data_IF_879148931999
#
_entry.id   IF_879148931999
#
_cell.length_a   1.000
_cell.length_b   1.000
_cell.length_c   1.000
_cell.angle_alpha   90.00
_cell.angle_beta   90.00
_cell.angle_gamma   90.00
#
_symmetry.space_group_name_H-M   'P 1'
#
loop_
_entity.id
_entity.type
_entity.pdbx_description
1 polymer ?
#
# COMPACT_ATOMS: atom_id res chain seq x y z
N UNK A 1 -8.11 51.04 4.02
CA UNK A 1 -7.36 50.01 4.51
C UNK A 1 -6.88 49.65 6.05
N UNK A 2 -6.62 50.80 6.31
CA UNK A 2 -6.55 50.80 7.77
C UNK A 2 -7.87 50.29 9.16
N UNK A 3 -8.83 50.44 8.89
CA UNK A 3 -10.19 49.87 9.01
C UNK A 3 -9.76 48.12 9.36
N UNK A 4 -9.62 47.67 7.99
CA UNK A 4 -9.34 46.24 7.67
C UNK A 4 -8.66 45.77 8.32
N UNK A 5 -6.82 46.16 8.60
CA UNK A 5 -5.86 46.08 8.88
C UNK A 5 -6.37 46.05 10.67
N UNK A 6 -7.07 47.11 10.92
CA UNK A 6 -7.49 47.26 12.38
C UNK A 6 -8.73 45.56 12.79
N UNK A 7 -9.69 45.30 12.12
CA UNK A 7 -10.50 44.13 11.82
C UNK A 7 -9.09 42.70 11.91
N UNK A 8 -8.72 42.99 11.45
CA UNK A 8 -7.67 41.72 10.73
C UNK A 8 -7.16 41.28 12.23
N UNK A 9 -6.13 42.20 12.88
CA UNK A 9 -5.64 42.00 14.07
C UNK A 9 -6.34 42.10 15.04
N UNK A 10 -7.91 42.34 15.27
CA UNK A 10 -8.57 42.24 16.05
C UNK A 10 -9.16 40.54 16.38
N UNK A 11 -9.33 39.97 15.11
CA UNK A 11 -9.61 38.35 14.83
C UNK A 11 -8.13 37.91 15.38
N UNK A 12 -7.41 38.31 15.17
CA UNK A 12 -6.15 37.31 15.50
C UNK A 12 -6.15 37.55 16.68
N UNK A 13 -6.15 38.70 17.64
CA UNK A 13 -6.16 38.83 19.13
C UNK A 13 -7.22 38.40 19.52
N UNK A 14 -8.35 38.02 18.88
CA UNK A 14 -9.40 37.06 19.48
C UNK A 14 -9.41 35.28 19.44
N UNK A 15 -7.96 35.19 18.77
CA UNK A 15 -7.95 33.74 18.42
C UNK A 15 -6.37 33.22 19.11
N UNK A 16 -6.07 34.57 20.06
CA UNK A 16 -4.25 34.02 20.69
C UNK A 16 -3.47 33.40 19.42
N UNK A 17 -3.44 33.84 18.34
CA UNK A 17 -2.82 33.70 17.36
C UNK A 17 -1.50 34.96 16.85
N UNK A 18 -0.28 34.94 16.12
CA UNK A 18 -0.14 35.84 15.74
C UNK A 18 -0.03 35.99 14.16
N UNK A 19 -0.17 37.54 13.98
CA UNK A 19 -0.33 37.66 11.88
C UNK A 19 0.66 38.26 11.98
N UNK A 20 1.53 37.07 10.99
CA UNK A 20 2.80 37.35 10.33
C UNK A 20 2.80 37.46 8.62
N UNK A 21 2.68 38.97 8.30
CA UNK A 21 2.75 39.28 7.29
C UNK A 21 3.69 38.54 6.18
N UNK A 22 3.80 38.14 5.45
CA UNK A 22 5.18 37.35 4.37
C UNK A 22 5.33 38.64 3.28
N UNK A 23 6.28 38.48 2.71
CA UNK A 23 6.81 38.81 1.91
C UNK A 23 7.58 38.35 0.19
N UNK A 24 6.77 39.01 -1.06
CA UNK A 24 7.25 38.43 -1.94
C UNK A 24 7.86 39.25 -2.86
N UNK A 25 8.69 39.09 -3.88
CA UNK A 25 9.34 39.79 -4.69
C UNK A 25 10.46 40.99 -3.86
N UNK A 26 10.92 40.81 -2.42
CA UNK A 26 11.38 42.06 -1.40
C UNK A 26 10.60 42.59 -0.95
N UNK A 27 9.03 42.79 -1.29
CA UNK A 27 8.12 43.46 -1.06
C UNK A 27 7.52 43.43 0.06
N UNK A 28 6.77 43.99 1.21
CA UNK A 28 5.60 43.27 2.02
C UNK A 28 4.45 43.19 1.28
N UNK A 29 3.64 42.15 1.25
CA UNK A 29 2.28 41.84 1.03
C UNK A 29 1.13 42.67 1.56
N UNK A 30 0.56 43.44 0.68
CA UNK A 30 -0.95 44.03 0.91
C UNK A 30 -1.89 43.28 0.70
N UNK A 31 -1.92 42.99 2.48
CA UNK A 31 -3.06 42.37 2.57
C UNK A 31 -4.32 42.67 2.30
N UNK A 32 -4.81 44.00 2.10
CA UNK A 32 -6.21 44.69 2.11
C UNK A 32 -6.05 44.37 0.32
N UNK A 33 -5.26 44.49 -0.13
CA UNK A 33 -5.31 44.86 -1.52
C UNK A 33 -5.64 43.46 -2.46
N UNK A 34 -5.12 42.79 -1.81
CA UNK A 34 -5.20 41.21 -1.91
C UNK A 34 -6.55 40.72 -1.55
N UNK A 35 -7.03 41.13 -0.30
CA UNK A 35 -8.29 40.45 0.06
C UNK A 35 -9.55 41.35 -0.35
N UNK A 36 -9.56 42.36 -1.19
CA UNK A 36 -10.21 43.01 -2.06
C UNK A 36 -10.51 42.81 -3.00
N UNK A 37 -9.21 42.38 -3.87
CA UNK A 37 -9.07 41.68 -5.32
C UNK A 37 -9.25 40.08 -5.29
N UNK A 38 -9.85 39.23 -4.50
CA UNK A 38 -9.82 37.88 -4.15
C UNK A 38 -11.86 37.91 -3.79
N UNK A 39 -12.09 39.12 -3.06
CA UNK A 39 -13.30 38.76 -3.13
C UNK A 39 -14.35 39.34 -3.71
N UNK A 40 -13.83 40.45 -4.35
CA UNK A 40 -14.67 41.13 -5.81
C UNK A 40 -14.29 40.19 -6.81
N UNK A 41 -13.81 38.96 -6.63
CA UNK A 41 -13.94 38.00 -7.84
C UNK A 41 -14.63 36.29 -7.17
N UNK A 42 -15.44 36.54 -6.84
CA UNK A 42 -16.30 35.71 -5.77
C UNK A 42 -15.63 34.81 -4.84
N UNK A 43 -14.26 35.12 -4.21
CA UNK A 43 -13.94 34.52 -3.18
C UNK A 43 -12.93 33.65 -3.19
N UNK A 44 -11.92 33.09 -2.26
CA UNK A 44 -10.98 31.72 -2.17
C UNK A 44 -11.16 30.62 -2.86
N UNK A 45 -12.24 30.59 -3.04
CA UNK A 45 -12.89 28.96 -3.96
C UNK A 45 -12.72 29.20 -5.36
N UNK A 46 -13.78 30.50 -5.57
CA UNK A 46 -14.06 30.68 -6.88
C UNK A 46 -12.80 30.96 -7.80
N UNK A 47 -12.04 32.09 -7.27
CA UNK A 47 -10.72 32.42 -7.92
C UNK A 47 -9.72 31.24 -8.16
N UNK A 48 -9.82 30.56 -7.06
CA UNK A 48 -9.13 28.70 -7.45
C UNK A 48 -9.35 28.08 -8.03
N UNK A 49 -11.01 27.77 -8.40
CA UNK A 49 -11.29 26.94 -9.51
C UNK A 49 -11.38 27.03 -10.78
N UNK A 50 -11.16 28.74 -10.71
CA UNK A 50 -11.50 29.06 -12.02
C UNK A 50 -9.83 29.51 -12.68
N UNK A 51 -8.66 29.25 -11.49
CA UNK A 51 -7.46 29.63 -11.87
C UNK A 51 -6.97 31.17 -12.34
N UNK A 52 -7.84 31.89 -11.32
CA UNK A 52 -7.44 33.16 -11.81
C UNK A 52 -6.33 33.69 -10.93
N UNK A 53 -5.67 33.45 -10.01
CA UNK A 53 -4.52 33.38 -9.20
C UNK A 53 -3.47 34.69 -10.45
N UNK A 54 -3.42 34.02 -11.57
CA UNK A 54 -2.36 34.95 -12.64
C UNK A 54 -3.19 36.64 -12.65
N UNK A 55 -3.84 36.53 -12.87
CA UNK A 55 -4.68 38.10 -12.85
C UNK A 55 -4.52 38.94 -11.46
N UNK A 56 -5.21 38.18 -9.85
CA UNK A 56 -4.82 38.75 -8.73
C UNK A 56 -3.25 39.03 -8.82
N UNK A 57 -2.58 38.52 -9.57
CA UNK A 57 -0.55 38.72 -9.10
C UNK A 57 -0.40 40.44 -10.10
N UNK A 58 -1.04 40.48 -11.49
CA UNK A 58 -1.29 41.26 -12.36
C UNK A 58 -1.79 42.78 -11.89
N UNK A 59 -2.98 42.14 -11.09
CA UNK A 59 -3.34 43.05 -10.28
C UNK A 59 -2.81 43.84 -8.97
N UNK A 60 -2.26 43.25 -8.18
CA UNK A 60 -1.40 43.52 -7.40
C UNK A 60 0.19 44.38 -7.67
N UNK A 61 0.43 44.38 -9.12
CA UNK A 61 1.42 45.09 -10.02
C UNK A 61 2.56 44.16 -9.21
N UNK A 62 3.11 42.99 -9.20
CA UNK A 62 4.13 42.21 -8.67
C UNK A 62 4.96 41.87 -9.86
N UNK A 63 6.25 41.47 -9.37
CA UNK A 63 7.58 41.82 -10.79
C UNK A 63 7.37 40.95 -11.06
N UNK A 64 7.32 40.74 -12.51
CA UNK A 64 7.25 39.51 -13.74
C UNK A 64 8.20 38.61 -13.14
N UNK A 65 9.78 38.72 -12.85
CA UNK A 65 10.61 38.05 -12.24
C UNK A 65 9.93 37.05 -10.99
N UNK A 66 8.97 37.32 -10.54
CA UNK A 66 8.42 35.90 -9.38
C UNK A 66 7.62 34.90 -10.02
N UNK A 67 8.62 34.00 -10.43
CA UNK A 67 8.03 32.52 -11.18
C UNK A 67 6.74 31.80 -10.27
N UNK A 68 6.61 32.21 -9.19
CA UNK A 68 5.68 31.58 -8.34
C UNK A 68 4.92 32.78 -7.38
N UNK A 69 4.86 33.54 -7.97
CA UNK A 69 4.22 34.84 -7.35
C UNK A 69 2.75 34.40 -7.57
N UNK A 70 1.77 33.43 -8.30
CA UNK A 70 0.40 33.22 -8.02
C UNK A 70 0.37 31.83 -7.18
N UNK A 71 1.26 31.09 -6.92
CA UNK A 71 0.67 29.92 -6.10
C UNK A 71 1.21 30.54 -4.55
N UNK A 72 2.33 31.34 -4.22
CA UNK A 72 2.91 32.03 -3.16
C UNK A 72 1.62 32.62 -2.64
N UNK A 73 0.84 33.81 -3.30
CA UNK A 73 0.03 34.18 -3.07
C UNK A 73 -1.65 33.43 -2.13
N UNK A 74 -1.35 32.24 -3.28
CA UNK A 74 -2.80 31.65 -3.20
C UNK A 74 -2.38 31.01 -1.85
N UNK A 75 -1.16 30.39 -1.17
CA UNK A 75 -0.98 29.83 -0.14
C UNK A 75 -1.49 30.78 1.11
N UNK A 76 -0.81 31.85 0.66
CA UNK A 76 -0.13 33.52 1.89
C UNK A 76 -2.18 33.62 2.10
N UNK A 77 -2.96 33.47 1.37
CA UNK A 77 -4.32 33.84 1.35
C UNK A 77 -4.88 32.52 2.16
N UNK A 78 -4.45 31.50 1.79
CA UNK A 78 -5.38 30.46 2.36
C UNK A 78 -4.93 30.26 3.84
N UNK A 79 -3.82 30.22 4.31
CA UNK A 79 -3.25 30.70 5.47
C UNK A 79 -3.69 31.78 5.95
N UNK A 80 -3.87 32.95 5.79
CA UNK A 80 -4.12 34.78 6.50
C UNK A 80 -5.22 34.95 6.49
N UNK A 81 -6.22 34.77 5.17
CA UNK A 81 -7.40 35.42 5.33
C UNK A 81 -8.16 34.81 4.68
N UNK A 82 -8.36 33.62 4.32
CA UNK A 82 -9.48 32.60 4.58
C UNK A 82 -10.40 32.44 5.29
N UNK A 83 -9.82 31.95 6.39
CA UNK A 83 -10.64 32.01 7.83
C UNK A 83 -11.93 33.59 8.08
N UNK A 84 -10.71 34.28 8.20
CA UNK A 84 -11.31 35.63 7.69
C UNK A 84 -12.28 36.12 6.72
N UNK A 85 -12.28 35.44 5.75
CA UNK A 85 -13.03 35.72 4.19
C UNK A 85 -14.69 35.10 4.92
N UNK A 86 -14.32 33.92 5.23
CA UNK A 86 -15.70 32.87 5.49
C UNK A 86 -16.58 33.66 6.93
N UNK A 87 -15.94 34.02 7.78
CA UNK A 87 -16.43 35.08 9.14
C UNK A 87 -17.43 36.14 8.56
N UNK A 88 -16.48 37.15 7.73
CA UNK A 88 -16.66 38.16 7.77
C UNK A 88 -17.77 38.65 6.39
N UNK A 89 -16.73 37.38 5.40
CA UNK A 89 -17.74 38.17 4.25
C UNK A 89 -18.68 37.02 3.87
N UNK A 90 -18.53 35.79 4.49
CA UNK A 90 -19.73 34.61 4.18
C UNK A 90 -20.59 34.47 5.35
N UNK A 91 -20.38 34.91 6.52
CA UNK A 91 -21.42 35.03 8.07
C UNK A 91 -21.41 33.80 8.00
N UNK A 92 -20.20 32.89 8.17
CA UNK A 92 -20.54 31.68 8.65
C UNK A 92 -19.52 31.71 9.91
N UNK A 93 -20.02 30.91 10.82
CA UNK A 93 -18.96 30.43 11.80
C UNK A 93 -17.96 29.52 11.70
N UNK A 94 -17.06 30.05 12.24
CA UNK A 94 -15.60 29.02 12.12
C UNK A 94 -15.55 27.52 11.93
N UNK A 95 -16.98 27.03 13.22
CA UNK A 95 -17.15 25.59 13.08
C UNK A 95 -17.97 24.78 11.79
N UNK A 96 -18.23 26.13 10.97
CA UNK A 96 -18.92 25.51 9.56
C UNK A 96 -17.73 25.65 8.27
N UNK A 97 -16.71 26.25 8.32
CA UNK A 97 -15.49 26.45 7.31
C UNK A 97 -15.10 25.44 6.66
N UNK A 98 -15.98 24.65 4.81
CA UNK A 98 -16.13 23.79 4.36
C UNK A 98 -14.16 23.79 4.21
N UNK A 99 -13.70 22.33 4.49
CA UNK A 99 -12.27 21.84 3.90
C UNK A 99 -12.64 22.28 2.19
N UNK A 100 -11.27 23.02 1.99
CA UNK A 100 -11.01 23.13 0.77
C UNK A 100 -10.94 21.71 0.00
N UNK A 101 -11.89 21.70 -1.03
CA UNK A 101 -12.26 20.38 -1.69
C UNK A 101 -10.77 20.38 -2.94
N UNK A 102 -9.76 19.30 -2.38
CA UNK A 102 -8.95 18.72 -3.60
C UNK A 102 -7.87 19.36 -4.33
N UNK A 103 -6.93 20.70 -3.41
CA UNK A 103 -6.45 21.31 -4.21
C UNK A 103 -4.88 21.21 -3.38
N UNK A 104 -5.15 21.23 -1.86
CA UNK A 104 -4.65 21.42 -0.96
C UNK A 104 -4.03 19.97 -0.28
N UNK A 105 -4.35 18.96 -0.34
CA UNK A 105 -4.48 17.24 -0.53
C UNK A 105 -3.93 16.89 -1.10
N UNK A 106 -2.32 16.70 -1.37
CA UNK A 106 -1.70 15.60 -2.24
C UNK A 106 -0.59 17.24 -2.84
N UNK A 107 0.60 16.74 -2.68
CA UNK A 107 1.99 16.74 -3.43
C UNK A 107 2.70 18.55 -2.62
N UNK A 108 3.25 18.15 -1.75
CA UNK A 108 4.75 18.18 -1.44
C UNK A 108 5.42 17.98 -0.41
N UNK A 109 5.36 16.60 0.44
CA UNK A 109 6.64 16.57 1.03
C UNK A 109 7.66 16.28 0.21
N UNK A 110 7.90 17.18 -0.62
CA UNK A 110 9.48 17.35 -1.28
C UNK A 110 10.64 17.99 -0.91
N UNK A 111 10.07 19.13 0.18
CA UNK A 111 11.54 19.08 1.09
C UNK A 111 12.24 18.01 1.41
N UNK A 112 13.30 17.98 0.90
CA UNK A 112 14.36 17.40 1.86
C UNK A 112 14.46 18.06 2.74
N UNK A 113 13.71 17.59 3.82
CA UNK A 113 13.92 17.70 5.31
C UNK A 113 14.67 17.06 6.06
N UNK A 114 16.46 17.56 6.49
CA UNK A 114 17.35 17.17 6.67
C UNK A 114 17.32 16.87 8.09
N UNK A 115 16.85 15.45 8.29
CA UNK A 115 16.35 14.77 9.48
C UNK A 115 17.75 15.39 10.11
N UNK A 116 17.83 15.76 11.44
CA UNK A 116 19.06 16.82 11.68
C UNK A 116 19.37 15.07 13.36
N UNK A 117 20.82 15.12 13.45
CA UNK A 117 20.81 14.26 14.51
C UNK A 117 20.08 14.07 15.56
N UNK A 118 19.73 16.13 16.57
CA UNK A 118 18.61 15.71 17.87
C UNK A 118 17.14 15.92 17.13
N UNK A 119 16.93 15.45 16.06
CA UNK A 119 15.34 15.02 15.61
C UNK A 119 15.69 13.61 15.76
N UNK A 120 16.10 12.87 15.23
CA UNK A 120 16.79 11.23 16.48
C UNK A 120 16.44 11.18 17.58
N UNK A 121 16.68 11.96 18.42
CA UNK A 121 16.91 11.83 19.83
C UNK A 121 15.66 11.71 20.51
N UNK A 122 14.32 12.18 20.00
CA UNK A 122 13.13 11.74 20.33
C UNK A 122 12.38 10.59 20.60
N UNK A 123 13.14 9.37 20.57
CA UNK A 123 12.38 8.23 20.35
C UNK A 123 11.83 7.66 21.63
N UNK A 124 12.35 8.64 22.87
CA UNK A 124 11.73 8.34 24.30
C UNK A 124 10.07 9.43 24.23
N UNK A 125 10.07 10.06 23.45
CA UNK A 125 8.79 10.88 23.48
C UNK A 125 7.63 10.21 22.48
N UNK A 126 8.30 9.62 21.53
CA UNK A 126 7.26 8.99 20.74
C UNK A 126 6.67 8.05 21.95
N UNK A 127 7.76 6.90 22.25
CA UNK A 127 7.23 6.10 23.36
C UNK A 127 5.97 5.63 24.25
N UNK A 128 6.76 7.56 25.14
CA UNK A 128 6.00 8.10 26.02
C UNK A 128 4.20 8.25 25.36
N UNK A 129 4.39 9.38 24.52
CA UNK A 129 2.97 9.71 23.44
C UNK A 129 1.91 8.51 22.91
N UNK A 130 3.09 7.24 22.74
CA UNK A 130 2.03 6.67 22.20
C UNK A 130 1.50 5.58 23.53
N UNK A 131 2.53 5.37 24.69
CA UNK A 131 1.79 5.01 25.47
C UNK A 131 0.88 5.54 26.69
N UNK A 132 0.90 6.99 26.68
CA UNK A 132 -0.08 8.08 26.76
C UNK A 132 -1.34 8.14 26.32
N UNK A 133 -1.61 7.43 25.01
CA UNK A 133 -2.65 7.57 24.00
C UNK A 133 -3.63 8.82 23.88
N UNK A 134 -2.72 9.84 24.45
CA UNK A 134 -2.90 11.12 24.01
C UNK A 134 -3.20 11.55 22.17
N UNK A 135 -4.14 11.55 21.87
CA UNK A 135 -4.81 12.25 20.72
C UNK A 135 -3.54 12.63 20.03
N UNK A 136 -3.38 14.12 20.27
CA UNK A 136 -1.97 15.19 19.96
C UNK A 136 -1.17 14.84 19.84
N UNK A 137 -0.80 13.96 21.04
CA UNK A 137 0.42 13.86 21.07
C UNK A 137 1.22 12.18 20.40
N UNK A 138 -0.06 11.20 20.63
CA UNK A 138 0.14 10.17 19.33
C UNK A 138 0.14 10.60 17.48
N UNK A 139 -0.46 11.76 17.76
CA UNK A 139 -0.64 12.08 16.10
C UNK A 139 1.06 12.82 15.63
N UNK A 140 1.11 13.36 16.75
CA UNK A 140 2.44 14.20 16.38
C UNK A 140 3.62 13.12 16.39
N UNK A 141 3.80 11.45 17.01
CA UNK A 141 4.47 10.67 17.09
C UNK A 141 4.34 9.72 15.37
N UNK A 142 3.29 9.82 14.98
CA UNK A 142 3.23 8.72 14.13
C UNK A 142 3.78 10.02 12.82
N UNK A 143 3.15 11.14 12.65
CA UNK A 143 3.80 12.23 11.79
C UNK A 143 4.97 11.75 11.49
N UNK A 144 6.21 11.91 12.34
CA UNK A 144 7.34 12.55 12.92
C UNK A 144 7.42 11.13 12.33
N UNK A 145 7.38 9.87 13.01
CA UNK A 145 8.11 8.64 12.24
C UNK A 145 7.50 8.56 10.93
N UNK A 146 6.66 8.72 10.34
CA UNK A 146 6.34 8.46 9.38
C UNK A 146 7.03 9.79 7.95
N UNK A 147 7.33 10.63 8.86
CA UNK A 147 8.00 11.61 7.85
C UNK A 147 9.93 10.75 7.99
N UNK A 148 10.04 9.75 9.11
CA UNK A 148 11.50 9.17 9.23
C UNK A 148 11.79 7.96 8.32
N UNK A 149 10.66 7.36 8.30
CA UNK A 149 10.00 6.53 7.20
C UNK A 149 10.31 6.43 5.97
N UNK A 150 10.36 7.69 5.36
CA UNK A 150 10.13 8.39 4.16
C UNK A 150 11.23 8.81 3.75
N UNK A 151 12.47 9.08 4.59
CA UNK A 151 13.55 9.83 3.86
C UNK A 151 14.10 9.34 3.30
N UNK A 152 14.67 9.60 2.06
CA UNK A 152 15.32 9.04 0.76
C UNK A 152 16.85 9.27 1.08
N UNK A 153 17.59 10.38 2.08
CA UNK A 153 18.89 10.29 1.83
C UNK A 153 19.49 10.01 3.29
N UNK A 154 18.42 9.69 3.87
CA UNK A 154 19.33 8.88 5.37
C UNK A 154 18.06 7.98 5.79
N UNK A 155 18.79 6.56 5.78
CA UNK A 155 17.57 5.77 6.19
C UNK A 155 17.47 5.60 7.48
N UNK A 156 16.11 6.14 8.03
CA UNK A 156 15.86 5.40 10.09
C UNK A 156 16.35 4.15 9.99
N UNK A 157 17.38 4.04 10.63
CA UNK A 157 17.63 2.55 11.32
C UNK A 157 17.31 2.28 12.59
N UNK A 158 16.48 1.11 13.06
CA UNK A 158 15.27 1.37 14.18
C UNK A 158 16.68 0.40 15.14
N UNK A 159 16.28 1.20 16.16
CA UNK A 159 17.48 0.71 17.48
C UNK A 159 16.65 -0.10 18.25
N UNK A 160 17.17 -1.06 18.94
CA UNK A 160 16.58 -2.14 19.93
C UNK A 160 16.12 -1.14 21.77
N UNK A 161 15.14 -0.06 21.36
CA UNK A 161 15.16 0.96 21.89
C UNK A 161 13.43 1.22 22.12
N UNK A 162 12.23 -0.53 21.91
CA UNK A 162 10.80 0.10 22.80
C UNK A 162 10.09 0.54 22.03
N UNK A 163 10.29 1.03 20.93
CA UNK A 163 9.62 2.17 20.34
C UNK A 163 8.86 1.67 19.23
N UNK A 164 9.10 0.22 18.61
CA UNK A 164 8.15 -0.57 17.75
C UNK A 164 6.88 -1.50 18.83
N UNK A 165 7.63 -2.08 19.92
CA UNK A 165 6.47 -2.31 20.83
C UNK A 165 5.65 -1.77 21.35
N UNK A 166 5.91 -0.55 21.78
CA UNK A 166 5.24 0.77 21.81
C UNK A 166 3.90 1.20 20.62
N UNK A 167 4.37 1.32 19.35
CA UNK A 167 3.55 1.21 18.27
C UNK A 167 2.28 0.44 18.16
N UNK A 168 3.40 -0.79 18.44
CA UNK A 168 2.35 -1.70 18.04
C UNK A 168 1.04 -1.89 19.13
N UNK A 169 1.38 -1.69 20.55
CA UNK A 169 0.83 -1.75 21.90
C UNK A 169 -0.33 -0.50 21.57
N UNK A 170 0.12 0.35 20.86
CA UNK A 170 -1.38 1.22 20.39
C UNK A 170 -1.66 0.92 19.04
N UNK A 171 -1.68 0.03 18.31
CA UNK A 171 -1.88 -0.25 17.45
C UNK A 171 -2.79 -1.68 17.53
N UNK A 172 -2.79 -2.41 18.02
CA UNK A 172 -3.80 -3.26 19.11
C UNK A 172 -4.61 -2.49 20.04
N UNK A 173 -4.41 -1.67 20.89
CA UNK A 173 -5.34 -1.00 21.15
C UNK A 173 -5.99 0.09 20.23
N UNK A 174 -5.98 0.53 19.27
CA UNK A 174 -6.54 0.95 18.09
C UNK A 174 -7.72 0.01 17.54
N UNK A 175 -6.96 -0.53 17.08
CA UNK A 175 -8.31 -2.22 16.41
C UNK A 175 -9.28 -2.55 17.34
N UNK A 176 -9.00 -2.80 18.66
CA UNK A 176 -10.00 -3.26 19.57
C UNK A 176 -10.89 -1.99 19.79
N UNK A 177 -10.81 -0.81 19.65
CA UNK A 177 -11.72 -0.02 19.87
C UNK A 177 -12.56 1.09 18.41
N UNK A 178 -11.91 0.21 16.82
CA UNK A 178 -12.66 0.39 15.84
C UNK A 178 -13.92 -1.06 15.85
N UNK A 179 -14.76 -0.25 15.26
CA UNK A 179 -15.92 -1.54 15.60
C UNK A 179 -15.50 -2.31 13.48
N UNK A 180 -15.91 -3.28 13.61
CA UNK A 180 -16.16 -4.48 12.93
C UNK A 180 -16.82 -3.76 11.64
N UNK A 181 -16.47 -3.05 10.88
CA UNK A 181 -17.84 -2.42 9.93
C UNK A 181 -17.22 -2.56 8.33
N UNK A 182 -18.42 -3.10 7.65
CA UNK A 182 -18.57 -3.84 6.04
C UNK A 182 -18.77 -2.27 5.97
N UNK A 183 -17.22 -1.63 4.67
CA UNK A 183 -17.11 -0.85 3.86
C UNK A 183 -18.55 0.17 3.10
N UNK A 184 -19.55 -0.34 2.66
CA UNK A 184 -21.00 -0.04 1.73
C UNK A 184 -21.55 0.78 3.05
N UNK A 185 -21.34 0.34 4.35
CA UNK A 185 -22.22 1.64 5.28
C UNK A 185 -21.13 2.69 6.19
N UNK A 186 -20.30 2.72 5.39
CA UNK A 186 -19.44 3.79 5.73
C UNK A 186 -19.69 4.64 4.65
N UNK A 187 -19.81 4.42 3.39
CA UNK A 187 -19.96 5.83 1.93
C UNK A 187 -21.68 5.93 2.30
N UNK A 188 -22.41 5.52 2.91
CA UNK A 188 -23.93 5.73 2.67
C UNK A 188 -24.37 6.57 4.15
N UNK A 189 -23.33 6.04 5.14
CA UNK A 189 -24.01 6.91 6.35
C UNK A 189 -23.19 8.77 6.32
N UNK A 190 -21.78 8.67 5.43
CA UNK A 190 -21.14 10.34 5.30
C UNK A 190 -22.15 11.28 4.92
N UNK A 191 -23.41 11.14 4.24
CA UNK A 191 -24.61 11.94 3.99
C UNK A 191 -25.09 12.80 4.62
N UNK A 192 -25.13 11.84 6.06
CA UNK A 192 -25.72 12.33 7.24
C UNK A 192 -25.53 12.62 8.47
N UNK A 193 -25.29 13.80 8.68
CA UNK A 193 -24.46 13.99 10.60
C UNK A 193 -24.16 13.16 11.21
N UNK A 194 -22.56 13.14 11.10
CA UNK A 194 -21.71 12.41 12.18
C UNK A 194 -21.77 12.56 13.27
N UNK A 195 -21.83 11.40 14.63
CA UNK A 195 -21.98 11.44 16.16
C UNK A 195 -20.57 11.95 16.99
N UNK A 196 -20.25 12.40 18.01
CA UNK A 196 -19.14 12.80 18.83
C UNK A 196 -18.16 10.97 18.87
N UNK A 197 -19.01 9.85 18.66
CA UNK A 197 -18.28 8.37 19.06
C UNK A 197 -17.32 8.54 17.78
N UNK A 198 -18.58 8.55 16.72
CA UNK A 198 -18.21 8.02 15.16
C UNK A 198 -16.57 9.27 14.61
N UNK A 199 -16.91 10.15 15.29
CA UNK A 199 -15.42 11.08 14.79
C UNK A 199 -14.49 10.68 15.60
N UNK A 200 -14.26 10.34 16.73
CA UNK A 200 -13.27 9.07 17.69
C UNK A 200 -12.96 8.25 16.57
N UNK A 201 -13.58 7.11 16.00
CA UNK A 201 -13.30 5.97 15.31
C UNK A 201 -12.77 6.21 14.07
N UNK A 202 -13.76 7.20 13.38
CA UNK A 202 -12.76 8.18 11.71
C UNK A 202 -10.77 8.29 11.96
N UNK A 203 -10.78 9.11 13.37
CA UNK A 203 -9.92 9.60 13.70
C UNK A 203 -8.17 8.41 13.81
N UNK A 204 -8.91 7.75 14.37
CA UNK A 204 -8.73 6.29 14.83
C UNK A 204 -7.90 5.05 13.57
N UNK A 205 -8.84 4.97 12.73
CA UNK A 205 -8.76 4.36 11.63
C UNK A 205 -8.04 5.14 10.73
N UNK A 206 -7.30 6.80 10.74
CA UNK A 206 -6.72 7.09 9.93
C UNK A 206 -4.83 7.51 10.71
N UNK A 207 -5.20 6.84 11.98
CA UNK A 207 -3.96 6.80 12.67
C UNK A 207 -3.62 5.00 12.71
N UNK A 208 -4.13 3.91 12.49
CA UNK A 208 -4.05 2.54 12.12
C UNK A 208 -3.30 2.56 10.64
N UNK A 209 -3.80 3.07 9.90
CA UNK A 209 -3.53 3.66 8.18
C UNK A 209 -2.24 4.16 8.12
N UNK A 210 -2.03 5.27 9.33
CA UNK A 210 -0.83 5.64 8.96
C UNK A 210 0.56 5.15 9.72
N UNK A 211 0.02 4.54 11.00
CA UNK A 211 1.38 3.09 11.62
C UNK A 211 1.46 2.62 10.79
N UNK A 212 0.47 1.60 10.06
CA UNK A 212 1.10 0.71 9.10
C UNK A 212 1.74 0.68 7.62
N UNK A 213 1.22 1.87 7.01
CA UNK A 213 2.40 2.80 6.43
C UNK A 213 3.83 2.80 6.26
N UNK A 214 3.99 3.57 7.95
CA UNK A 214 5.17 3.82 8.76
C UNK A 214 5.86 2.60 8.56
N UNK A 215 5.33 1.18 9.55
CA UNK A 215 6.27 0.19 9.45
C UNK A 215 6.10 -0.41 8.63
N UNK A 216 5.41 -0.66 7.72
CA UNK A 216 5.48 -0.61 5.65
C UNK A 216 6.78 0.07 5.27
N UNK A 217 6.86 1.13 5.43
CA UNK A 217 7.78 2.02 5.07
C UNK A 217 9.04 1.66 5.95
N UNK A 218 9.49 1.46 6.95
CA UNK A 218 10.48 0.70 7.47
C UNK A 218 10.81 -0.91 7.23
N UNK A 219 9.71 -1.57 6.89
CA UNK A 219 10.45 -3.10 6.41
C UNK A 219 10.97 -2.74 4.80
N UNK A 220 10.73 -2.07 4.22
CA UNK A 220 12.02 -2.26 2.58
C UNK A 220 13.34 -1.39 3.45
N UNK A 221 13.52 -1.41 4.67
CA UNK A 221 15.06 -0.48 4.86
C UNK A 221 15.30 -2.02 5.16
N UNK A 222 16.73 -2.60 4.69
CA UNK A 222 17.42 -4.09 4.43
C UNK A 222 17.69 -3.76 6.47
N UNK A 223 18.69 -2.77 6.54
CA UNK A 223 18.80 -3.13 7.90
C UNK A 223 17.77 -2.96 8.83
N UNK A 224 16.23 -2.43 8.82
CA UNK A 224 15.56 -2.58 9.64
C UNK A 224 14.85 -4.32 9.61
N UNK A 225 15.35 -5.31 9.01
CA UNK A 225 14.46 -6.71 8.49
C UNK A 225 14.58 -7.04 10.41
N UNK A 226 15.72 -7.42 10.77
CA UNK A 226 16.09 -8.13 11.89
C UNK A 226 15.10 -7.44 12.53
N UNK A 227 15.40 -5.99 13.62
CA UNK A 227 15.07 -5.38 14.31
C UNK A 227 13.08 -5.56 14.40
N UNK A 228 12.80 -5.74 13.17
CA UNK A 228 11.32 -5.93 12.91
C UNK A 228 10.94 -7.42 13.49
N UNK A 229 12.14 -7.80 13.08
CA UNK A 229 11.49 -9.29 13.38
C UNK A 229 11.13 -9.62 14.90
N UNK A 230 12.36 -9.19 15.06
CA UNK A 230 12.82 -9.24 16.80
C UNK A 230 11.57 -8.78 17.69
N UNK A 231 10.50 -8.35 17.14
CA UNK A 231 9.26 -7.59 17.97
C UNK A 231 8.27 -8.22 17.84
N UNK A 232 7.91 -8.78 19.52
CA UNK A 232 7.31 -9.92 19.75
C UNK A 232 5.81 -9.24 19.24
N UNK A 233 5.06 -10.69 18.44
CA UNK A 233 3.66 -10.64 18.27
C UNK A 233 3.78 -9.43 16.85
N UNK A 234 4.56 -8.83 16.84
CA UNK A 234 4.22 -7.68 15.51
C UNK A 234 3.56 -8.87 13.75
N UNK A 235 4.29 -9.89 13.57
CA UNK A 235 3.53 -10.60 12.69
C UNK A 235 2.26 -10.99 12.85
N UNK A 236 1.96 -11.83 14.37
CA UNK A 236 0.74 -11.94 14.77
C UNK A 236 -0.33 -10.46 14.28
N UNK A 237 0.15 -9.63 14.93
CA UNK A 237 -1.02 -8.38 14.89
C UNK A 237 -1.42 -7.66 13.41
N UNK A 238 0.05 -7.76 12.47
CA UNK A 238 -0.53 -7.79 11.12
C UNK A 238 -1.05 -8.45 10.44
N UNK A 239 -1.09 -9.88 10.69
CA UNK A 239 -1.81 -10.45 10.38
C UNK A 239 -2.94 -10.82 10.52
N UNK A 240 -3.22 -10.53 11.83
CA UNK A 240 -4.92 -10.37 12.89
C UNK A 240 -5.35 -8.91 11.84
N UNK A 241 -4.56 -8.04 11.95
CA UNK A 241 -4.96 -6.86 11.18
C UNK A 241 -5.61 -7.37 9.58
N UNK A 242 -4.90 -7.43 8.62
CA UNK A 242 -4.90 -8.45 7.36
C UNK A 242 -6.38 -8.81 7.75
N UNK A 243 -6.44 -10.07 8.04
CA UNK A 243 -7.91 -11.11 8.32
C UNK A 243 -8.88 -10.36 8.57
N UNK A 244 -8.94 -8.97 9.26
CA UNK A 244 -10.30 -8.12 9.46
C UNK A 244 -10.57 -7.79 8.50
N UNK A 245 -9.96 -7.33 6.68
CA UNK A 245 -10.57 -6.39 5.79
C UNK A 245 -11.57 -5.87 5.84
N UNK A 246 -11.10 -4.20 6.81
CA UNK A 246 -11.77 -3.53 6.92
C UNK A 246 -11.63 -1.98 5.96
N UNK A 247 -10.70 -1.83 5.48
CA UNK A 247 -10.82 -1.26 3.80
C UNK A 247 -9.14 -1.27 3.30
N UNK A 248 -9.26 -0.52 2.02
CA UNK A 248 -7.97 -1.14 1.19
C UNK A 248 -6.90 -1.04 1.36
N UNK A 249 -6.68 0.33 1.83
CA UNK A 249 -5.18 0.98 2.20
C UNK A 249 -4.75 -0.02 3.33
N UNK A 250 -5.52 -0.36 4.31
CA UNK A 250 -5.40 -1.09 5.48
C UNK A 250 -4.56 -2.68 4.79
N UNK A 251 -5.12 -2.93 3.88
CA UNK A 251 -5.31 -4.21 3.43
C UNK A 251 -3.72 -4.48 2.44
N UNK A 252 -3.66 -3.16 1.69
CA UNK A 252 -2.65 -3.00 0.97
C UNK A 252 -0.99 -2.80 1.86
N UNK A 253 -1.15 -1.96 2.55
CA UNK A 253 0.21 -1.71 3.27
C UNK A 253 0.06 -3.07 4.35
N UNK A 254 -0.73 -4.20 5.08
CA UNK A 254 -0.89 -4.80 5.29
C UNK A 254 0.11 -5.93 4.45
N UNK A 255 -0.38 -6.60 3.37
CA UNK A 255 0.32 -7.33 2.03
C UNK A 255 1.47 -6.75 2.08
N UNK A 256 1.74 -5.55 1.76
CA UNK A 256 3.14 -5.51 1.22
C UNK A 256 4.06 -5.84 2.64
N UNK A 257 3.95 -5.16 3.82
CA UNK A 257 4.49 -5.52 5.20
C UNK A 257 4.91 -6.85 5.03
N UNK A 258 3.85 -7.74 4.89
CA UNK A 258 3.83 -9.49 5.39
C UNK A 258 4.80 -9.84 4.02
N UNK A 259 4.85 -8.99 3.05
CA UNK A 259 5.53 -9.27 1.43
C UNK A 259 7.41 -9.24 2.18
N UNK A 260 7.33 -8.41 2.68
CA UNK A 260 9.05 -7.85 2.87
C UNK A 260 9.37 -8.72 4.00
N UNK A 261 8.40 -9.09 5.03
CA UNK A 261 9.49 -10.39 6.08
C UNK A 261 8.84 -11.21 6.19
N UNK A 262 7.94 -11.55 4.59
CA UNK A 262 7.73 -13.12 4.18
C UNK A 262 9.25 -14.33 4.37
N UNK A 263 10.24 -14.07 4.46
CA UNK A 263 11.27 -15.05 4.45
C UNK A 263 11.72 -15.25 6.27
N UNK A 264 10.99 -14.65 6.88
CA UNK A 264 11.54 -14.53 8.49
C UNK A 264 9.59 -15.32 9.00
N UNK A 265 8.86 -15.25 8.31
CA UNK A 265 7.19 -15.63 8.54
C UNK A 265 7.49 -17.24 8.32
N UNK A 266 7.48 -18.33 9.45
CA UNK A 266 7.03 -19.55 9.32
C UNK A 266 5.26 -20.20 9.97
N UNK A 267 4.55 -20.64 8.81
CA UNK A 267 3.46 -20.28 8.92
C UNK A 267 2.92 -21.49 9.90
N UNK A 268 3.66 -22.50 10.30
CA UNK A 268 3.34 -23.46 11.35
C UNK A 268 3.26 -23.01 13.16
N UNK A 269 3.71 -21.54 13.06
CA UNK A 269 4.25 -20.76 14.55
C UNK A 269 3.11 -19.66 14.24
N UNK A 270 2.53 -19.61 13.59
CA UNK A 270 1.35 -18.49 13.40
C UNK A 270 -0.23 -19.00 13.58
N UNK A 271 -0.16 -18.09 14.80
CA UNK A 271 -2.47 -18.84 15.13
C UNK A 271 -3.33 -18.53 14.59
N UNK A 272 -2.85 -17.47 13.54
CA UNK A 272 -4.08 -16.96 12.75
C UNK A 272 -3.56 -17.29 11.18
N UNK A 273 -3.06 -18.16 11.13
CA UNK A 273 -2.33 -19.16 9.90
C UNK A 273 -3.39 -19.20 8.86
N UNK A 274 -4.64 -19.89 9.13
CA UNK A 274 -5.34 -19.93 8.12
C UNK A 274 -6.43 -18.87 7.74
N UNK A 275 -6.34 -17.84 8.67
CA UNK A 275 -7.14 -16.53 8.14
C UNK A 275 -6.28 -16.02 7.28
N UNK A 276 -5.07 -15.78 7.51
CA UNK A 276 -3.76 -15.04 6.48
C UNK A 276 -4.06 -15.79 5.00
N UNK A 277 -4.57 -17.17 5.08
CA UNK A 277 -4.09 -17.44 3.67
C UNK A 277 -5.74 -17.66 2.70
N UNK A 278 -6.60 -18.15 3.62
CA UNK A 278 -7.88 -17.18 3.17
C UNK A 278 -8.24 -16.13 2.74
N UNK A 279 -7.65 -15.01 3.42
CA UNK A 279 -7.63 -13.53 2.73
C UNK A 279 -6.78 -12.90 1.43
N UNK A 280 -5.20 -13.99 1.76
CA UNK A 280 -4.90 -13.84 0.17
C UNK A 280 -5.53 -14.48 -0.79
N UNK A 281 -5.83 -15.45 -0.24
CA UNK A 281 -6.94 -16.05 -1.91
C UNK A 281 -8.10 -15.02 -2.33
N UNK A 282 -8.46 -14.37 -1.46
CA UNK A 282 -9.58 -13.43 -1.56
C UNK A 282 -9.00 -12.29 -2.55
N UNK A 283 -7.65 -11.51 -1.55
CA UNK A 283 -7.06 -10.62 -2.49
C UNK A 283 -6.63 -11.32 -4.18
N UNK A 284 -6.31 -12.21 -4.43
CA UNK A 284 -6.15 -13.20 -5.67
C UNK A 284 -7.24 -12.47 -6.51
N UNK A 285 -8.97 -12.30 -6.07
CA UNK A 285 -9.82 -11.99 -7.16
C UNK A 285 -10.16 -10.66 -6.81
N UNK A 286 -9.36 -9.66 -6.20
CA UNK A 286 -9.32 -8.90 -6.21
C UNK A 286 -8.21 -7.69 -7.01
N UNK A 287 -8.51 -6.11 -7.17
CA UNK A 287 -7.29 -5.62 -7.55
C UNK A 287 -6.07 -4.92 -6.74
N UNK A 288 -5.86 -6.08 -5.94
CA UNK A 288 -4.67 -6.54 -4.99
C UNK A 288 -3.61 -7.80 -5.70
N UNK A 289 -4.27 -8.59 -6.65
CA UNK A 289 -4.03 -9.73 -6.76
C UNK A 289 -2.78 -10.11 -7.33
N UNK A 290 -1.71 -9.26 -8.00
CA UNK A 290 -0.45 -9.16 -8.38
C UNK A 290 0.07 -9.49 -7.04
N UNK A 291 -0.26 -8.05 -6.11
CA UNK A 291 0.76 -8.31 -4.65
C UNK A 291 0.02 -9.60 -4.17
N UNK A 292 -0.65 -9.84 -3.83
CA UNK A 292 -1.42 -10.98 -2.87
C UNK A 292 -0.03 -12.32 -4.13
N UNK A 293 -0.23 -12.68 -5.46
CA UNK A 293 0.49 -13.39 -5.92
C UNK A 293 2.11 -13.68 -5.15
N UNK A 294 2.43 -12.51 -5.03
CA UNK A 294 3.97 -12.29 -4.93
C UNK A 294 4.20 -12.11 -3.55
N UNK A 295 3.70 -12.07 -2.76
CA UNK A 295 3.25 -12.21 -0.90
C UNK A 295 3.16 -13.75 -0.76
N UNK A 296 2.56 -14.74 -1.31
CA UNK A 296 2.13 -16.34 -1.76
C UNK A 296 3.82 -16.67 -2.14
N UNK A 297 4.36 -16.11 -3.49
CA UNK A 297 5.47 -16.37 -4.03
C UNK A 297 6.56 -16.50 -2.75
N UNK A 298 6.56 -15.25 -1.82
CA UNK A 298 7.52 -14.89 -1.15
C UNK A 298 7.25 -16.07 0.09
N UNK A 299 6.18 -16.55 0.89
CA UNK A 299 5.65 -17.23 1.66
C UNK A 299 5.87 -19.18 1.23
N UNK A 300 6.00 -19.40 0.57
CA UNK A 300 6.51 -20.35 -0.35
C UNK A 300 8.13 -21.31 -0.42
N UNK A 301 9.06 -19.64 -0.11
CA UNK A 301 10.17 -20.02 0.03
C UNK A 301 10.84 -20.43 1.77
N UNK A 302 10.30 -19.90 2.74
CA UNK A 302 10.84 -20.45 4.07
C UNK A 302 10.03 -22.09 4.14
N UNK A 303 11.29 -23.02 4.60
CA UNK A 303 10.97 -24.33 4.73
C UNK A 303 10.08 -24.75 5.26
N UNK A 304 9.40 -25.69 5.13
CA UNK A 304 7.99 -26.38 5.12
C UNK A 304 7.24 -25.46 5.11
N UNK A 305 6.69 -24.51 4.64
CA UNK A 305 5.59 -23.14 4.71
C UNK A 305 4.75 -23.94 3.35
N UNK A 306 5.74 -24.73 2.32
CA UNK A 306 5.18 -25.48 1.04
C UNK A 306 4.06 -26.70 1.52
N UNK A 307 4.28 -26.78 2.89
CA UNK A 307 3.48 -28.93 3.92
C UNK A 307 2.40 -27.47 4.02
N UNK A 308 2.03 -26.76 4.36
CA UNK A 308 1.01 -25.73 4.86
C UNK A 308 0.09 -25.42 3.39
N UNK A 309 1.00 -24.46 3.03
CA UNK A 309 0.48 -24.23 1.61
C UNK A 309 -0.43 -25.27 1.09
N UNK A 310 0.10 -26.27 0.76
CA UNK A 310 -0.30 -27.12 0.03
C UNK A 310 -1.35 -27.91 0.37
N UNK A 311 -2.13 -27.64 1.87
CA UNK A 311 -3.22 -27.81 1.97
C UNK A 311 -4.46 -27.07 2.01
N UNK A 312 -4.08 -26.10 1.27
CA UNK A 312 -5.29 -25.29 0.17
C UNK A 312 -6.01 -25.59 -0.32
N UNK A 313 -7.45 -24.89 -0.56
CA UNK A 313 -8.77 -25.77 -1.02
C UNK A 313 -8.62 -25.87 -2.56
N UNK A 314 -8.69 -26.64 -3.74
CA UNK A 314 -8.78 -26.39 -5.15
C UNK A 314 -9.21 -24.86 -5.37
N UNK A 315 -9.59 -23.69 -4.91
CA UNK A 315 -9.95 -22.71 -5.93
C UNK A 315 -8.76 -22.17 -5.88
N UNK A 316 -7.56 -22.45 -4.94
CA UNK A 316 -6.54 -21.69 -4.81
C UNK A 316 -5.83 -22.17 -5.95
N UNK A 317 -5.72 -23.28 -6.15
CA UNK A 317 -4.88 -23.62 -7.45
C UNK A 317 -5.71 -23.27 -9.17
N UNK A 318 -6.93 -23.52 -8.96
CA UNK A 318 -7.80 -23.02 -10.04
C UNK A 318 -7.51 -20.97 -10.12
N UNK A 319 -7.33 -20.55 -9.25
CA UNK A 319 -6.76 -19.04 -9.49
C UNK A 319 -5.17 -18.92 -9.95
N UNK A 320 -4.58 -20.00 -9.49
CA UNK A 320 -2.73 -19.65 -9.76
C UNK A 320 -3.55 -19.84 -11.35
N UNK A 321 -4.24 -21.16 -11.52
CA UNK A 321 -4.21 -21.70 -13.19
C UNK A 321 -4.86 -20.25 -14.17
N UNK A 322 -5.85 -19.32 -13.69
CA UNK A 322 -6.08 -18.75 -14.30
C UNK A 322 -5.33 -16.87 -14.62
N UNK A 323 -3.75 -17.64 -13.62
CA UNK A 323 -2.84 -16.32 -13.80
C UNK A 323 -1.82 -16.47 -14.71
N UNK A 324 -1.89 -17.76 -15.31
CA UNK A 324 -0.69 -18.13 -16.34
C UNK A 324 -0.92 -17.80 -17.51
N UNK A 325 -2.39 -17.21 -17.60
CA UNK A 325 -2.32 -16.40 -19.26
C UNK A 325 -2.10 -15.11 -19.01
N UNK A 326 -1.95 -14.77 -18.23
CA UNK A 326 -1.44 -13.22 -17.73
C UNK A 326 -0.31 -12.51 -18.18
N UNK A 327 -0.18 -11.04 -18.59
CA UNK A 327 1.10 -11.15 -19.45
C UNK A 327 2.13 -10.10 -18.65
N UNK A 328 1.96 -10.51 -17.32
CA UNK A 328 2.56 -9.80 -16.37
C UNK A 328 3.43 -10.48 -15.28
N UNK A 329 4.25 -9.87 -15.02
CA UNK A 329 5.20 -10.66 -13.87
C UNK A 329 5.07 -11.21 -13.08
N UNK A 330 3.36 -11.39 -12.58
CA UNK A 330 2.86 -12.15 -11.62
C UNK A 330 2.71 -13.57 -11.97
N UNK A 331 3.47 -14.10 -13.67
CA UNK A 331 3.12 -15.34 -14.37
C UNK A 331 3.99 -15.56 -13.58
N UNK A 332 5.39 -15.45 -13.59
CA UNK A 332 6.53 -15.87 -13.37
C UNK A 332 6.73 -15.94 -11.40
N UNK A 333 5.57 -15.50 -10.83
CA UNK A 333 5.44 -15.20 -9.33
C UNK A 333 4.64 -17.16 -9.33
N UNK A 334 4.15 -17.04 -10.38
CA UNK A 334 3.27 -18.56 -10.52
C UNK A 334 3.50 -19.29 -10.69
N UNK A 335 4.43 -19.33 -11.56
CA UNK A 335 5.38 -20.36 -11.78
C UNK A 335 6.59 -20.63 -11.16
N UNK A 336 6.80 -20.37 -10.35
CA UNK A 336 7.77 -20.09 -9.31
C UNK A 336 6.77 -20.88 -7.67
N UNK A 337 5.80 -20.44 -7.73
CA UNK A 337 4.57 -21.46 -7.00
C UNK A 337 4.40 -22.90 -7.35
N UNK A 338 4.00 -22.66 -8.50
CA UNK A 338 3.60 -24.14 -9.15
C UNK A 338 4.91 -25.36 -9.01
N UNK A 339 5.82 -24.53 -9.37
CA UNK A 339 7.15 -25.28 -9.43
C UNK A 339 7.40 -25.50 -8.08
N UNK A 340 7.58 -25.25 -6.81
CA UNK A 340 7.50 -25.42 -5.59
C UNK A 340 6.04 -26.31 -4.93
N UNK A 341 5.09 -26.10 -5.33
CA UNK A 341 4.15 -27.02 -5.41
C UNK A 341 4.02 -28.57 -5.21
N UNK A 342 4.85 -28.24 -6.83
CA UNK A 342 4.33 -29.55 -7.72
C UNK A 342 5.10 -30.43 -7.47
N UNK A 343 6.54 -30.05 -6.23
CA UNK A 343 7.44 -31.10 -5.83
C UNK A 343 6.87 -31.87 -4.67
N UNK A 344 5.49 -31.56 -3.99
CA UNK A 344 4.59 -31.68 -3.11
C UNK A 344 4.14 -33.39 -2.94
N UNK A 345 3.36 -33.70 -2.43
CA UNK A 345 2.75 -35.02 -2.34
C UNK A 345 1.68 -34.92 -3.45
N UNK A 346 1.45 -36.42 -4.20
CA UNK A 346 0.57 -37.03 -4.96
C UNK A 346 -0.95 -36.18 -5.21
N UNK A 347 -1.57 -35.84 -3.62
CA UNK A 347 -2.89 -35.06 -3.63
C UNK A 347 -2.25 -33.73 -4.32
N UNK A 348 -1.42 -32.86 -4.11
CA UNK A 348 -0.98 -31.61 -4.61
C UNK A 348 -0.75 -31.54 -5.37
N UNK A 349 -0.40 -32.37 -6.00
CA UNK A 349 0.05 -32.90 -7.54
C UNK A 349 -1.51 -33.13 -8.77
N UNK A 350 -2.17 -33.64 -8.20
CA UNK A 350 -3.43 -33.95 -8.60
C UNK A 350 -4.30 -32.80 -8.60
N UNK A 351 -4.47 -31.86 -7.46
CA UNK A 351 -5.08 -30.51 -7.00
C UNK A 351 -4.73 -29.42 -8.85
N UNK A 352 -3.07 -29.58 -8.73
CA UNK A 352 -2.75 -29.06 -9.79
C UNK A 352 -3.14 -28.87 -10.83
N UNK A 353 -3.20 -30.21 -11.63
CA UNK A 353 -3.25 -31.33 -12.88
C UNK A 353 -4.88 -31.00 -13.00
N UNK A 354 -5.76 -30.83 -11.81
CA UNK A 354 -7.34 -30.72 -12.06
C UNK A 354 -7.91 -28.94 -12.36
N UNK A 355 -6.82 -28.54 -12.19
CA UNK A 355 -6.79 -26.87 -12.20
C UNK A 355 -7.37 -26.67 -13.48
N UNK A 356 -8.58 -25.99 -13.48
CA UNK A 356 -9.07 -25.74 -15.08
C UNK A 356 -7.88 -25.07 -16.09
N UNK A 357 -7.55 -25.81 -17.38
CA UNK A 357 -7.01 -25.68 -18.20
C UNK A 357 -5.20 -25.23 -17.58
N UNK A 358 -4.97 -25.61 -16.44
CA UNK A 358 -3.43 -25.37 -16.15
C UNK A 358 -2.72 -26.05 -16.42
N UNK A 359 -3.18 -27.46 -17.53
CA UNK A 359 -1.73 -28.34 -18.19
C UNK A 359 -1.84 -27.79 -19.93
N UNK A 360 -3.04 -27.09 -20.06
CA UNK A 360 -2.71 -26.36 -21.76
C UNK A 360 -1.93 -25.23 -21.50
N UNK A 361 -2.14 -24.19 -20.35
CA UNK A 361 -1.28 -23.16 -20.64
C UNK A 361 0.10 -23.14 -20.49
N UNK A 362 0.58 -24.69 -19.41
CA UNK A 362 1.52 -24.93 -19.04
C UNK A 362 2.34 -25.23 -20.18
N UNK A 363 1.51 -26.33 -21.09
CA UNK A 363 2.46 -26.81 -22.60
C UNK A 363 1.68 -25.64 -23.45
N UNK A 364 1.03 -24.45 -23.69
CA UNK A 364 1.09 -23.52 -24.34
C UNK A 364 2.54 -22.25 -24.13
N UNK A 365 3.03 -22.65 -23.08
CA UNK A 365 4.17 -21.74 -22.50
C UNK A 365 5.08 -22.42 -23.46
N UNK A 366 5.35 -23.73 -23.45
CA UNK A 366 6.67 -23.87 -24.01
C UNK A 366 6.90 -23.60 -25.56
N UNK A 367 5.23 -24.36 -26.36
CA UNK A 367 5.03 -23.67 -27.45
C UNK A 367 5.33 -22.32 -28.08
N UNK A 368 5.18 -21.09 -26.73
CA UNK A 368 5.51 -20.07 -27.57
C UNK A 368 6.65 -19.29 -27.10
N UNK A 369 7.65 -20.43 -26.35
CA UNK A 369 9.17 -19.92 -26.17
C UNK A 369 9.84 -19.58 -26.98
N UNK A 370 10.53 -18.42 -27.24
CA UNK A 370 11.52 -18.01 -28.25
C UNK A 370 13.02 -18.29 -27.75
N UNK A 371 14.07 -18.93 -28.21
CA UNK A 371 14.94 -19.19 -27.67
C UNK A 371 15.91 -17.88 -27.48
N UNK A 372 15.25 -17.27 -28.06
CA UNK A 372 16.63 -16.22 -28.18
C UNK A 372 15.79 -14.88 -26.84
N UNK A 373 14.71 -15.27 -25.82
CA UNK A 373 14.90 -14.40 -24.93
C UNK A 373 14.44 -15.13 -23.43
N UNK A 374 15.54 -14.82 -22.58
CA UNK A 374 15.93 -15.57 -21.21
C UNK A 374 14.91 -15.53 -20.51
N UNK A 375 13.87 -14.55 -20.68
CA UNK A 375 12.88 -14.50 -19.83
C UNK A 375 11.59 -15.69 -20.27
N UNK A 376 11.34 -15.93 -21.36
CA UNK A 376 10.88 -16.87 -21.70
C UNK A 376 11.36 -18.23 -21.93
N UNK A 377 13.02 -18.86 -21.93
CA UNK A 377 13.47 -19.59 -21.65
C UNK A 377 13.34 -20.01 -20.07
N UNK A 378 13.12 -18.89 -19.13
CA UNK A 378 13.02 -19.53 -17.93
C UNK A 378 11.66 -20.13 -17.41
N UNK A 379 11.03 -19.64 -17.81
CA UNK A 379 9.17 -20.00 -18.33
C UNK A 379 9.30 -21.26 -18.56
N UNK A 380 9.52 -21.70 -20.03
CA UNK A 380 9.39 -22.97 -20.62
C UNK A 380 10.52 -23.76 -19.90
N UNK A 381 11.22 -23.68 -18.68
CA UNK A 381 12.16 -24.24 -18.19
C UNK A 381 11.40 -24.85 -17.02
N UNK A 382 10.60 -23.97 -16.04
CA UNK A 382 9.55 -23.88 -15.38
C UNK A 382 8.46 -25.00 -15.45
N UNK A 383 7.84 -24.67 -16.43
CA UNK A 383 6.76 -24.99 -17.51
C UNK A 383 6.61 -26.85 -17.35
N UNK A 384 8.25 -26.83 -17.77
CA UNK A 384 8.65 -28.23 -18.15
C UNK A 384 8.73 -28.85 -16.79
N UNK A 385 9.35 -28.86 -15.89
CA UNK A 385 9.30 -29.24 -14.61
C UNK A 385 8.17 -29.49 -13.91
N UNK A 386 7.65 -28.34 -14.16
CA UNK A 386 6.50 -28.73 -13.25
C UNK A 386 5.19 -29.68 -13.90
N UNK A 387 5.27 -29.62 -15.37
CA UNK A 387 4.70 -30.33 -16.17
C UNK A 387 5.12 -32.81 -15.94
N UNK A 388 6.13 -32.35 -15.84
CA UNK A 388 7.14 -33.51 -15.41
C UNK A 388 6.67 -34.25 -14.00
N UNK A 389 6.61 -33.26 -12.99
CA UNK A 389 6.21 -33.42 -11.36
C UNK A 389 5.19 -33.89 -11.85
N UNK A 390 4.09 -33.47 -12.41
CA UNK A 390 2.71 -33.47 -12.10
C UNK A 390 2.52 -35.12 -13.11
N UNK A 391 3.07 -35.08 -13.90
CA UNK A 391 2.92 -36.82 -14.74
C UNK A 391 3.67 -37.85 -13.93
N UNK A 392 4.54 -37.47 -12.74
CA UNK A 392 4.53 -38.45 -11.81
C UNK A 392 3.48 -39.06 -11.11
N UNK A 393 2.67 -38.26 -10.63
CA UNK A 393 1.03 -38.82 -10.10
C UNK A 393 0.09 -39.53 -10.85
N UNK A 394 0.27 -40.79 -10.80
CA UNK A 394 -0.42 -41.96 -11.87
C UNK A 394 -2.16 -41.26 -12.18
N UNK A 395 -3.22 -40.64 -11.17
CA UNK A 395 -4.33 -40.08 -11.35
C UNK A 395 -4.24 -38.98 -12.86
N UNK A 396 -3.22 -38.04 -12.86
CA UNK A 396 -2.74 -37.09 -13.92
C UNK A 396 -2.68 -37.44 -15.28
N UNK A 397 -2.05 -38.68 -15.24
CA UNK A 397 -1.58 -39.47 -17.01
C UNK A 397 -2.98 -39.34 -17.81
N UNK A 398 -3.96 -39.63 -17.28
CA UNK A 398 -5.33 -39.35 -18.71
C UNK A 398 -5.73 -38.29 -18.81
N UNK A 399 -5.37 -37.38 -18.03
CA UNK A 399 -5.09 -35.40 -18.35
C UNK A 399 -4.28 -34.69 -19.30
N UNK A 400 -3.13 -35.90 -19.77
CA UNK A 400 -1.95 -35.76 -20.19
C UNK A 400 -1.70 -36.24 -21.98
N UNK A 401 -2.97 -37.08 -21.84
CA UNK A 401 -3.26 -37.67 -23.27
C UNK A 401 -3.04 -37.14 -24.36
N UNK A 402 -4.40 -35.60 -24.31
CA UNK A 402 -4.62 -34.86 -25.43
C UNK A 402 -3.28 -34.00 -25.91
N UNK A 403 -2.33 -33.95 -25.25
CA UNK A 403 -1.32 -32.54 -25.32
C UNK A 403 0.15 -33.87 -25.53
N UNK A 404 -0.02 -35.56 -25.65
CA UNK A 404 1.21 -35.64 -25.90
C UNK A 404 1.72 -35.24 -27.35
N UNK A 405 1.13 -34.95 -28.59
CA UNK A 405 1.28 -34.95 -29.82
C UNK A 405 2.46 -33.35 -29.35
N UNK A 406 1.51 -32.60 -28.60
CA UNK A 406 2.02 -31.29 -28.62
C UNK A 406 4.04 -31.50 -28.25
N UNK A 407 3.57 -32.19 -26.41
CA UNK A 407 4.70 -32.62 -25.58
C UNK A 407 5.82 -33.21 -26.49
N UNK A 408 5.64 -34.16 -27.06
CA UNK A 408 6.59 -34.76 -28.39
C UNK A 408 7.26 -33.54 -29.42
N UNK A 409 6.44 -33.14 -30.13
CA UNK A 409 6.81 -31.99 -30.58
C UNK A 409 8.25 -30.92 -30.34
N UNK A 410 7.23 -30.39 -28.97
CA UNK A 410 8.47 -29.84 -28.13
C UNK A 410 9.93 -30.46 -27.95
N UNK A 411 9.81 -31.72 -26.91
CA UNK A 411 10.82 -32.66 -26.80
C UNK A 411 11.57 -32.98 -28.13
N UNK A 412 11.39 -32.99 -29.11
CA UNK A 412 11.93 -33.44 -30.62
C UNK A 412 12.76 -32.25 -31.28
N UNK A 413 11.90 -30.94 -30.55
CA UNK A 413 12.70 -29.51 -31.04
C UNK A 413 13.77 -28.74 -30.17
N UNK A 414 13.16 -28.58 -28.64
CA UNK A 414 14.31 -27.95 -27.83
C UNK A 414 14.90 -28.61 -26.93
N UNK A 415 16.03 -29.17 -27.27
CA UNK A 415 17.17 -29.65 -26.03
C UNK A 415 17.38 -29.53 -25.30
N UNK A 416 16.89 -27.83 -24.67
CA UNK A 416 16.72 -27.51 -23.14
C UNK A 416 16.31 -28.59 -22.19
N UNK A 417 14.93 -28.78 -22.95
CA UNK A 417 13.60 -29.12 -22.18
C UNK A 417 13.56 -30.95 -22.50
N UNK A 418 14.02 -31.43 -23.33
CA UNK A 418 13.63 -32.30 -24.14
C UNK A 418 13.82 -33.49 -22.97
N UNK A 419 15.20 -33.38 -22.69
CA UNK A 419 15.48 -34.95 -21.30
C UNK A 419 14.31 -34.89 -20.43
N UNK A 420 13.50 -33.37 -19.35
CA UNK A 420 12.73 -33.40 -19.01
C UNK A 420 11.38 -33.88 -19.30
N UNK A 421 11.23 -33.40 -20.32
CA UNK A 421 10.03 -33.67 -20.96
C UNK A 421 9.72 -35.60 -21.85
N UNK A 422 10.77 -35.58 -21.54
CA UNK A 422 11.14 -37.40 -21.77
C UNK A 422 10.48 -38.10 -21.01
N UNK A 423 10.20 -37.92 -19.38
CA UNK A 423 9.64 -38.46 -18.41
C UNK A 423 8.55 -38.70 -18.18
N UNK A 424 8.25 -36.75 -18.90
CA UNK A 424 6.24 -37.16 -19.27
C UNK A 424 5.96 -37.73 -20.11
N UNK A 425 6.40 -37.91 -21.35
CA UNK A 425 6.19 -39.05 -22.40
C UNK A 425 6.57 -40.02 -21.62
N UNK A 426 7.35 -40.92 -21.42
CA UNK A 426 7.20 -42.34 -20.51
C UNK A 426 6.24 -42.69 -19.70
N UNK A 427 5.52 -41.63 -18.71
CA UNK A 427 4.71 -42.16 -17.83
C UNK A 427 3.43 -42.05 -18.61
N UNK A 428 3.23 -41.30 -20.02
CA UNK A 428 1.42 -41.38 -20.73
C UNK A 428 1.77 -42.71 -21.42
N UNK A 429 2.83 -42.81 -22.50
CA UNK A 429 3.21 -44.43 -22.96
C UNK A 429 2.82 -45.26 -21.55
N UNK A 430 3.30 -45.73 -20.67
CA UNK A 430 2.67 -46.69 -19.93
C UNK A 430 1.63 -46.76 -19.40
N UNK A 431 0.46 -45.81 -19.62
CA UNK A 431 -0.70 -45.94 -19.17
C UNK A 431 -1.27 -46.17 -20.49
N UNK A 432 -0.62 -46.71 -21.54
CA UNK A 432 -1.04 -46.55 -23.03
C UNK A 432 -0.97 -48.31 -23.33
N UNK A 433 -0.03 -48.69 -22.58
CA UNK A 433 0.46 -50.17 -22.57
C UNK A 433 -0.77 -51.25 -21.61
#
# INVERSE_FOLDING_TARGET
MEEFNRSLRKFYESRNETLKIPQIGGNQLDLYVLYKEVVSRGGFQQVSNNKLWKEVVSALALPSSCTSASYNLRQHYYKILYSYEQEYFFKKSDRNIPPVAGEFTTNKFTKKIRVTAPMMSNTRRMILAFESKCQTEVNWAINTLLLFSCNTVHNYILENNGLIDSVLGYLVYSMNHIPLFDEEVHIKRHRNIIGYDEVSEYMRMEQVKSILLTLRNLSMIRQNEIPLFKCSGLIETIVKVFGTIIDKEITQNCLELITNLAKHIFLQDLTNCKDLLCTLIDCMQSNLAEQAIECIRKLTLPISNEEIIELLPQIFYDELSSWLVSYTSSKDSVLEILCTLSDQSLATKVKIASAPKCLENLVKLLTSSSQTDEAEDKQAKMSAIILSNLATAPNNCKRFLPFDGELFAVAACDERISGILANVLFEIQELKR
#
